data_IF_485621517660
#
_entry.id   IF_485621517660
#
_cell.length_a   1.000
_cell.length_b   1.000
_cell.length_c   1.000
_cell.angle_alpha   90.00
_cell.angle_beta   90.00
_cell.angle_gamma   90.00
#
_symmetry.space_group_name_H-M   'P 1'
#
loop_
_entity.id
_entity.type
_entity.pdbx_description
1 polymer ?
#
# COMPACT_ATOMS: atom_id res chain seq x y z
N UNK A 1 13.60 -18.02 -18.13
CA UNK A 1 13.70 -17.53 -16.84
C UNK A 1 13.62 -16.68 -16.31
N UNK A 2 14.79 -15.76 -16.17
CA UNK A 2 15.50 -14.62 -16.08
C UNK A 2 14.69 -13.52 -16.24
N UNK A 3 14.35 -13.20 -17.86
CA UNK A 3 13.82 -12.76 -18.83
C UNK A 3 12.11 -12.19 -18.11
N UNK A 4 11.81 -13.15 -17.72
CA UNK A 4 10.80 -13.92 -17.32
C UNK A 4 10.05 -12.72 -16.28
N UNK A 5 11.19 -13.12 -14.83
CA UNK A 5 11.12 -12.33 -13.96
C UNK A 5 11.47 -10.93 -14.40
N UNK A 6 12.15 -10.44 -14.92
CA UNK A 6 12.38 -8.64 -14.78
C UNK A 6 11.33 -8.19 -15.73
N UNK A 7 10.05 -9.00 -16.60
CA UNK A 7 9.09 -8.07 -17.35
C UNK A 7 8.26 -7.78 -16.18
N UNK A 8 7.94 -9.28 -15.38
CA UNK A 8 6.59 -9.41 -14.80
C UNK A 8 6.63 -8.83 -13.27
N UNK A 9 8.29 -7.90 -12.44
CA UNK A 9 8.40 -7.29 -11.51
C UNK A 9 7.35 -5.85 -11.63
N UNK A 10 6.09 -5.91 -11.15
CA UNK A 10 5.52 -4.64 -11.14
C UNK A 10 5.79 -4.29 -9.47
N UNK A 11 5.52 -5.42 -8.97
CA UNK A 11 5.54 -5.04 -7.37
C UNK A 11 6.97 -5.96 -6.39
N UNK A 12 7.31 -5.64 -5.71
CA UNK A 12 8.33 -5.65 -4.34
C UNK A 12 7.52 -6.08 -3.32
N UNK A 13 7.46 -7.35 -2.91
CA UNK A 13 6.30 -7.43 -1.43
C UNK A 13 7.64 -8.79 -0.62
N UNK A 14 7.87 -7.72 0.38
CA UNK A 14 8.38 -8.53 1.99
C UNK A 14 7.63 -8.37 2.73
N UNK A 15 7.57 -9.51 3.28
CA UNK A 15 6.78 -9.99 4.77
C UNK A 15 8.18 -9.23 6.33
N UNK A 16 7.36 -8.54 6.88
CA UNK A 16 8.04 -8.18 8.03
C UNK A 16 7.67 -8.44 9.00
N UNK A 17 7.81 -8.00 10.79
CA UNK A 17 7.83 -9.10 11.51
C UNK A 17 5.78 -9.04 11.92
N UNK A 18 5.57 -7.38 11.86
CA UNK A 18 3.94 -7.41 11.92
C UNK A 18 3.30 -6.57 10.91
N UNK A 19 3.70 -6.57 9.69
CA UNK A 19 3.12 -6.12 7.84
C UNK A 19 4.21 -6.59 7.38
N UNK A 20 2.69 -6.88 6.37
CA UNK A 20 3.54 -6.93 4.69
C UNK A 20 4.18 -5.39 3.54
N UNK A 21 5.33 -5.15 3.36
CA UNK A 21 5.34 -3.98 2.59
C UNK A 21 5.32 -4.34 1.25
N UNK A 22 4.67 -3.61 0.60
CA UNK A 22 4.23 -3.55 -1.18
C UNK A 22 4.95 -1.99 -1.74
N UNK A 23 6.12 -2.82 -2.77
CA UNK A 23 6.94 -1.53 -3.41
C UNK A 23 6.06 -1.55 -4.68
N UNK A 24 5.22 -0.49 -5.04
CA UNK A 24 4.87 -0.32 -6.69
C UNK A 24 6.39 0.18 -7.40
N UNK A 25 6.68 -0.50 -8.33
CA UNK A 25 7.87 -0.16 -9.34
C UNK A 25 7.65 0.32 -10.12
N UNK A 26 6.36 0.68 -10.80
CA UNK A 26 6.09 1.14 -12.09
C UNK A 26 6.39 2.46 -11.66
N UNK A 27 6.53 3.54 -12.65
CA UNK A 27 6.16 4.93 -12.94
C UNK A 27 4.50 5.61 -12.30
N UNK A 28 3.93 4.27 -13.33
CA UNK A 28 2.32 4.55 -13.37
C UNK A 28 1.24 3.78 -12.29
N UNK A 29 0.63 3.75 -11.85
CA UNK A 29 -0.16 3.08 -10.97
C UNK A 29 -1.75 3.68 -11.59
N UNK A 30 -1.81 2.72 -12.77
CA UNK A 30 -2.89 3.16 -13.59
C UNK A 30 -3.88 2.25 -13.84
N UNK A 31 -4.83 2.40 -14.74
CA UNK A 31 -5.59 1.01 -15.26
C UNK A 31 -4.93 -0.31 -16.06
N UNK A 32 -3.58 0.00 -16.30
CA UNK A 32 -2.99 -1.53 -16.29
C UNK A 32 -1.96 -1.98 -15.14
N UNK A 33 -2.22 -1.25 -14.36
CA UNK A 33 -1.20 -1.67 -12.65
C UNK A 33 -2.18 -2.12 -11.88
N UNK A 34 -3.45 -1.20 -11.78
CA UNK A 34 -4.24 -1.25 -10.63
C UNK A 34 -4.98 -2.89 -10.11
N UNK A 35 -4.89 -3.66 -10.91
CA UNK A 35 -5.56 -4.86 -11.24
C UNK A 35 -4.92 -5.74 -11.32
N UNK A 36 -3.39 -5.82 -11.14
CA UNK A 36 -2.90 -6.21 -10.59
C UNK A 36 -2.24 -6.92 -9.46
N UNK A 37 -2.38 -5.11 -8.85
CA UNK A 37 -1.91 -4.46 -7.38
C UNK A 37 -3.21 -5.41 -6.75
N UNK A 38 -4.43 -5.32 -6.69
CA UNK A 38 -5.66 -5.42 -6.63
C UNK A 38 -5.55 -7.03 -6.15
N UNK A 39 -4.96 -7.99 -7.00
CA UNK A 39 -4.62 -9.31 -7.11
C UNK A 39 -3.78 -9.50 -6.02
N UNK A 40 -2.95 -8.72 -6.06
CA UNK A 40 -1.68 -9.26 -4.75
C UNK A 40 -2.48 -8.92 -3.08
N UNK A 41 -2.86 -7.70 -3.37
CA UNK A 41 -3.62 -7.16 -1.47
C UNK A 41 -4.76 -8.26 -1.63
N UNK A 42 -5.57 -9.30 -1.91
CA UNK A 42 -6.30 -10.05 -1.88
C UNK A 42 -5.44 -11.07 -1.54
N UNK A 43 -4.34 -11.84 -1.96
CA UNK A 43 -3.72 -13.14 -1.89
C UNK A 43 -3.30 -12.36 -0.40
N UNK A 44 -2.59 -11.53 -0.31
CA UNK A 44 -2.10 -11.00 0.78
C UNK A 44 -3.02 -10.81 2.21
N UNK A 45 -4.18 -10.59 2.12
CA UNK A 45 -5.09 -10.71 2.92
C UNK A 45 -5.57 -12.12 2.82
N UNK A 46 -5.66 -13.14 2.37
CA UNK A 46 -6.43 -13.92 2.11
C UNK A 46 -5.39 -15.29 3.17
N UNK A 47 -3.81 -14.52 2.99
CA UNK A 47 -3.09 -15.18 4.00
C UNK A 47 -2.86 -15.28 5.15
N UNK A 48 -3.66 -14.02 5.59
CA UNK A 48 -4.09 -13.76 7.32
C UNK A 48 -3.12 -12.37 7.31
N UNK A 49 -2.40 -11.80 6.62
CA UNK A 49 -1.65 -10.80 6.69
C UNK A 49 -2.76 -9.57 7.14
N UNK A 50 -2.54 -8.52 8.24
CA UNK A 50 -3.61 -7.49 8.25
C UNK A 50 -3.20 -5.83 8.43
N UNK A 51 -1.69 -6.01 8.33
CA UNK A 51 -1.26 -4.53 8.02
C UNK A 51 -0.52 -4.49 6.84
N UNK A 52 -0.18 -3.68 5.95
CA UNK A 52 0.06 -3.12 4.61
C UNK A 52 0.37 -1.91 4.47
N UNK A 53 1.75 -1.79 4.44
CA UNK A 53 2.43 -0.52 4.28
C UNK A 53 3.00 -0.58 2.15
N UNK A 54 2.06 0.53 1.78
CA UNK A 54 2.67 0.47 0.49
C UNK A 54 3.31 1.32 0.14
N UNK A 55 3.73 1.54 -0.38
CA UNK A 55 5.55 2.34 -0.77
C UNK A 55 5.07 2.86 -2.01
N UNK A 56 5.45 3.93 -2.76
CA UNK A 56 4.89 4.43 -4.07
C UNK A 56 5.82 5.29 -4.43
N UNK A 57 7.02 5.32 -3.70
CA UNK A 57 8.27 6.08 -4.13
C UNK A 57 8.65 6.32 -5.65
N UNK A 58 8.43 5.38 -5.96
CA UNK A 58 8.70 5.39 -7.68
C UNK A 58 7.76 5.95 -8.76
N UNK A 59 6.18 5.28 -7.82
CA UNK A 59 4.88 6.25 -8.84
C UNK A 59 5.32 7.96 -8.89
N UNK A 60 4.93 8.18 -10.18
CA UNK A 60 4.77 9.60 -10.37
C UNK A 60 3.41 9.89 -11.02
N UNK A 61 2.46 8.83 -11.35
CA UNK A 61 1.24 9.04 -11.84
C UNK A 61 0.16 8.24 -11.25
N UNK A 62 -1.32 8.64 -10.91
CA UNK A 62 -1.98 7.74 -10.49
C UNK A 62 -3.34 8.22 -11.18
N UNK A 63 -4.37 7.13 -11.45
CA UNK A 63 -5.17 7.60 -11.86
C UNK A 63 -6.27 6.93 -11.14
N UNK A 64 -7.56 7.08 -11.40
CA UNK A 64 -8.76 6.74 -10.43
C UNK A 64 -9.03 5.13 -10.35
N UNK A 65 -8.32 4.43 -11.32
CA UNK A 65 -7.94 3.00 -11.25
C UNK A 65 -7.04 2.80 -9.97
N UNK A 66 -5.83 3.98 -9.95
CA UNK A 66 -4.43 3.27 -8.76
C UNK A 66 -5.68 3.88 -7.71
N UNK A 67 -6.25 4.96 -7.62
CA UNK A 67 -6.90 5.65 -6.25
C UNK A 67 -7.86 4.22 -5.77
N UNK A 68 -8.45 3.46 -6.51
CA UNK A 68 -9.24 2.44 -6.05
C UNK A 68 -8.62 0.73 -6.24
N UNK A 69 -7.21 0.60 -6.44
CA UNK A 69 -6.91 -0.35 -5.90
C UNK A 69 -6.06 0.51 -4.24
N UNK A 70 -5.40 1.47 -3.77
CA UNK A 70 -5.46 2.32 -2.43
C UNK A 70 -6.38 2.03 -1.76
N UNK A 71 -7.47 2.16 -1.79
CA UNK A 71 -8.82 2.33 -0.93
C UNK A 71 -8.91 0.74 -1.23
N UNK A 72 -8.79 -0.12 -1.67
CA UNK A 72 -8.94 -2.06 -1.56
C UNK A 72 -8.11 -2.31 -0.44
N UNK A 73 -6.84 -1.63 -0.30
CA UNK A 73 -6.21 -1.86 0.70
C UNK A 73 -6.25 -1.54 2.04
N UNK A 74 -6.95 -0.46 2.20
CA UNK A 74 -7.63 0.28 2.72
C UNK A 74 -8.62 -0.37 3.83
N UNK A 75 -9.58 -0.76 2.69
CA UNK A 75 -10.94 -1.60 3.57
C UNK A 75 -9.96 -3.26 3.79
N UNK A 76 -9.48 -3.51 2.87
CA UNK A 76 -8.91 -4.87 3.29
C UNK A 76 -8.08 -5.10 4.99
N UNK A 77 -7.35 -4.15 5.00
CA UNK A 77 -6.75 -3.96 6.39
C UNK A 77 -7.57 -3.62 7.62
N UNK A 78 -8.93 -3.02 7.83
CA UNK A 78 -9.77 -2.29 8.15
C UNK A 78 -10.55 -3.91 8.45
N UNK A 79 -11.13 -4.50 7.74
CA UNK A 79 -12.01 -5.61 7.12
C UNK A 79 -11.14 -6.45 8.38
N UNK A 80 -10.29 -6.59 8.48
CA UNK A 80 -9.05 -7.67 8.94
C UNK A 80 -8.69 -7.32 10.29
N UNK A 81 -9.03 -6.03 10.67
CA UNK A 81 -8.89 -5.71 12.07
C UNK A 81 -7.34 -4.79 12.02
N UNK A 82 -6.98 -4.62 11.07
CA UNK A 82 -5.21 -4.40 11.02
C UNK A 82 -5.07 -2.75 10.58
N UNK A 83 -4.10 -2.50 9.98
CA UNK A 83 -3.78 -0.86 9.79
C UNK A 83 -3.22 -1.20 8.55
N UNK A 84 -3.57 0.01 7.67
CA UNK A 84 -2.56 0.18 6.20
C UNK A 84 -1.96 1.41 6.19
N UNK A 85 -1.01 1.35 5.97
CA UNK A 85 -0.51 2.87 5.78
C UNK A 85 0.00 3.25 4.28
N UNK A 86 0.40 4.68 3.93
CA UNK A 86 0.63 4.77 2.82
C UNK A 86 1.97 5.77 2.76
N UNK A 87 2.77 5.69 2.24
CA UNK A 87 4.37 6.12 2.04
C UNK A 87 5.13 6.31 0.65
N UNK A 88 5.85 7.27 1.06
CA UNK A 88 6.49 7.26 -0.36
C UNK A 88 6.19 8.27 -1.33
N UNK A 89 4.96 9.06 -1.25
CA UNK A 89 4.42 9.94 -1.78
C UNK A 89 5.31 10.80 -2.62
N UNK A 90 5.19 10.52 -4.19
CA UNK A 90 5.78 11.72 -4.85
C UNK A 90 5.17 13.09 -4.89
N UNK A 91 5.31 14.26 -5.16
CA UNK A 91 4.78 15.35 -5.33
C UNK A 91 3.09 15.15 -5.97
N UNK A 92 3.26 14.99 -7.27
CA UNK A 92 2.15 14.59 -7.94
C UNK A 92 1.18 13.64 -7.17
N UNK A 93 1.53 12.62 -6.84
CA UNK A 93 0.71 11.84 -6.02
C UNK A 93 -0.11 12.05 -4.78
N UNK A 94 0.83 13.14 -4.35
CA UNK A 94 0.64 13.47 -3.15
C UNK A 94 -0.72 14.30 -3.13
N UNK A 95 -0.63 15.41 -4.25
CA UNK A 95 -1.84 16.69 -4.39
C UNK A 95 -2.45 15.87 -4.87
N UNK A 96 -2.95 14.58 -5.68
CA UNK A 96 -3.83 14.43 -6.16
C UNK A 96 -4.47 13.31 -4.94
N UNK A 97 -3.81 12.51 -3.98
CA UNK A 97 -4.49 11.97 -2.21
C UNK A 97 -5.24 13.50 -2.02
N UNK A 98 -4.18 14.10 -1.97
CA UNK A 98 -5.17 16.24 -1.04
C UNK A 98 -6.38 15.93 -1.54
N UNK A 99 -6.00 16.49 -3.40
CA UNK A 99 -7.66 16.97 -4.08
C UNK A 99 -8.76 16.37 -3.75
N UNK A 100 -8.32 14.60 -3.44
CA UNK A 100 -9.60 13.81 -3.58
C UNK A 100 -9.92 13.75 -2.33
N UNK A 101 -9.31 13.87 -1.14
CA UNK A 101 -9.53 14.70 0.12
C UNK A 101 -9.49 12.81 0.58
N UNK A 102 -8.57 12.23 0.00
CA UNK A 102 -8.45 10.67 0.84
C UNK A 102 -7.48 11.00 1.87
N UNK A 103 -6.67 12.05 2.35
CA UNK A 103 -6.02 12.13 3.35
C UNK A 103 -6.58 12.23 4.35
N UNK A 104 -7.74 12.52 4.25
CA UNK A 104 -8.57 12.31 5.53
C UNK A 104 -9.20 11.06 6.01
N UNK A 105 -8.77 10.05 5.20
CA UNK A 105 -9.07 8.27 5.60
C UNK A 105 -7.89 7.99 5.65
N UNK A 106 -6.96 8.27 5.20
CA UNK A 106 -5.67 7.17 4.91
C UNK A 106 -4.47 7.32 5.96
N UNK A 107 -4.01 6.74 6.43
CA UNK A 107 -2.59 7.00 7.02
C UNK A 107 -1.54 6.84 6.20
N UNK A 108 -0.60 8.20 6.29
CA UNK A 108 0.22 8.53 5.21
C UNK A 108 1.16 9.15 6.44
N UNK A 109 2.56 8.56 5.78
CA UNK A 109 3.52 8.45 6.35
C UNK A 109 4.52 9.07 5.65
N UNK A 110 5.52 9.74 6.57
CA UNK A 110 6.59 10.51 5.05
C UNK A 110 8.06 9.44 5.32
N UNK A 111 8.02 8.22 5.57
CA UNK A 111 9.24 7.34 5.38
C UNK A 111 8.24 5.99 5.94
N UNK A 112 9.18 5.23 5.49
CA UNK A 112 8.71 3.48 6.09
C UNK A 112 9.23 3.16 7.10
N UNK A 113 9.94 4.19 7.61
CA UNK A 113 10.29 3.89 9.43
C UNK A 113 8.95 4.37 9.97
N UNK A 114 8.27 5.65 10.12
CA UNK A 114 7.19 5.85 10.17
C UNK A 114 6.02 4.99 10.22
N UNK A 115 6.12 4.79 9.39
CA UNK A 115 4.76 3.69 8.77
C UNK A 115 5.05 2.46 9.86
N UNK A 116 6.52 2.39 9.59
CA UNK A 116 6.02 1.09 10.88
C UNK A 116 6.19 1.52 12.36
N UNK A 117 6.44 2.74 13.05
CA UNK A 117 5.79 3.01 14.07
C UNK A 117 4.44 3.57 14.00
N UNK A 118 3.50 3.60 13.10
CA UNK A 118 2.13 3.80 13.20
C UNK A 118 1.66 2.49 13.17
N UNK A 119 1.93 1.31 12.56
CA UNK A 119 1.90 -0.07 12.55
C UNK A 119 1.61 -1.03 14.09
N UNK A 120 3.15 -0.48 14.57
CA UNK A 120 3.11 -0.78 16.11
C UNK A 120 2.25 0.13 17.14
N UNK A 121 2.27 0.85 17.25
CA UNK A 121 1.35 1.95 18.42
C UNK A 121 -0.26 1.07 17.77
N UNK A 122 -0.19 1.07 16.49
CA UNK A 122 -2.13 -0.09 15.92
C UNK A 122 -2.21 -0.74 17.15
N UNK A 123 -0.88 -1.54 16.40
CA UNK A 123 -1.08 -3.50 17.45
C UNK A 123 -1.26 -3.47 18.88
N UNK A 124 0.12 -2.14 19.42
CA UNK A 124 0.08 -2.22 20.88
C UNK A 124 -1.64 -1.38 21.64
N UNK A 125 -2.11 -0.57 20.73
CA UNK A 125 -3.09 -0.63 21.47
C UNK A 125 -4.34 -1.62 21.18
N UNK A 126 -4.41 -2.15 20.31
CA UNK A 126 -5.29 -3.23 20.26
C UNK A 126 -4.97 -4.53 21.43
N UNK A 127 -3.61 -4.79 21.61
CA UNK A 127 -3.46 -5.55 22.36
C UNK A 127 -4.08 -4.93 24.20
N UNK A 128 -3.57 -3.81 24.31
CA UNK A 128 -4.53 -3.18 25.65
C UNK A 128 -5.84 -3.94 25.57
N UNK A 129 -6.44 -4.47 24.40
CA UNK A 129 -8.28 -4.06 24.64
C UNK A 129 -8.00 -5.76 25.07
#
# INVERSE_FOLDING_TARGET
>A
MTTKNLIAMEFRISKLDNYSLIEVLEEKLDTNVAPSLKSELVLISGNGERNIVLDLSTCRYCDSSGLSAILVANRLCKNANGTFVLTGLTDAVERLITISQLDTVLNIAYSRNEAAQIIAKAEGERQEK
#
